data_IF_300200704386
#
_entry.id   IF_300200704386
#
_cell.length_a   1.000
_cell.length_b   1.000
_cell.length_c   1.000
_cell.angle_alpha   90.00
_cell.angle_beta   90.00
_cell.angle_gamma   90.00
#
_symmetry.space_group_name_H-M   'P 1'
#
loop_
_entity.id
_entity.type
_entity.pdbx_description
1 polymer ?
#
# COMPACT_ATOMS: atom_id res chain seq x y z
N UNK A 1 -17.11 -48.56 25.04
CA UNK A 1 -16.31 -48.64 23.61
C UNK A 1 -16.37 -47.38 23.15
N UNK A 2 -15.67 -46.07 23.32
CA UNK A 2 -15.23 -45.42 22.20
C UNK A 2 -15.55 -45.19 21.22
N UNK A 3 -15.42 -44.44 20.44
CA UNK A 3 -15.02 -42.87 20.74
C UNK A 3 -14.28 -42.10 19.48
N UNK A 4 -15.16 -41.48 18.58
CA UNK A 4 -14.38 -40.48 17.57
C UNK A 4 -15.18 -39.23 17.44
N UNK A 5 -15.00 -38.09 18.23
CA UNK A 5 -15.38 -36.75 18.11
C UNK A 5 -14.81 -36.64 17.07
N UNK A 6 -15.50 -35.26 15.75
CA UNK A 6 -14.78 -34.77 14.96
C UNK A 6 -13.97 -33.75 15.59
N UNK A 7 -12.48 -33.59 15.81
CA UNK A 7 -12.37 -32.36 16.41
C UNK A 7 -11.74 -31.75 15.39
N UNK A 8 -12.57 -30.96 14.42
CA UNK A 8 -12.35 -29.78 14.13
C UNK A 8 -12.44 -28.35 14.87
N UNK A 9 -11.52 -28.19 15.67
CA UNK A 9 -11.25 -27.10 16.24
C UNK A 9 -11.35 -26.07 15.44
N UNK A 10 -12.48 -25.40 15.50
CA UNK A 10 -12.20 -23.80 14.51
C UNK A 10 -11.31 -23.37 14.97
N UNK A 11 -10.13 -22.38 14.22
CA UNK A 11 -9.07 -21.75 15.04
C UNK A 11 -9.83 -20.49 15.01
N UNK A 12 -9.64 -20.23 16.44
CA UNK A 12 -10.71 -18.48 17.19
C UNK A 12 -11.11 -17.86 16.27
N UNK A 13 -12.26 -17.12 16.22
CA UNK A 13 -12.78 -16.07 15.91
C UNK A 13 -12.04 -15.62 16.39
N UNK A 14 -10.85 -14.78 15.38
CA UNK A 14 -9.99 -13.35 16.38
C UNK A 14 -11.05 -12.16 16.19
N UNK A 15 -11.78 -12.06 17.52
CA UNK A 15 -12.87 -11.40 17.69
C UNK A 15 -11.48 -10.04 17.51
N UNK A 16 -11.13 -9.21 15.99
CA UNK A 16 -10.33 -8.36 15.71
C UNK A 16 -11.41 -7.27 16.34
N UNK A 17 -11.07 -6.52 17.24
CA UNK A 17 -11.62 -5.27 17.79
C UNK A 17 -12.18 -4.11 16.97
N UNK A 18 -13.12 -3.77 16.28
CA UNK A 18 -13.60 -3.33 15.23
C UNK A 18 -12.38 -1.94 15.55
N UNK A 19 -11.71 -1.88 14.71
CA UNK A 19 -10.98 -0.68 14.46
C UNK A 19 -11.59 0.67 14.96
N UNK A 20 -10.80 1.28 15.81
CA UNK A 20 -10.98 2.54 16.41
C UNK A 20 -11.48 3.84 14.94
N UNK A 21 -12.28 4.26 15.37
CA UNK A 21 -13.12 4.79 13.99
C UNK A 21 -12.04 6.29 13.64
N UNK A 22 -10.81 6.38 14.86
CA UNK A 22 -9.81 7.20 14.39
C UNK A 22 -8.55 6.60 13.94
N UNK A 23 -8.30 5.61 13.72
CA UNK A 23 -7.15 5.21 13.12
C UNK A 23 -7.41 4.84 11.37
N UNK A 24 -8.37 5.08 11.34
CA UNK A 24 -8.90 4.85 9.60
C UNK A 24 -8.79 6.45 8.92
N UNK A 25 -8.80 7.30 9.58
CA UNK A 25 -8.98 8.64 9.37
C UNK A 25 -7.35 8.93 9.27
N UNK A 26 -6.35 8.64 9.87
CA UNK A 26 -5.24 9.19 10.38
C UNK A 26 -4.80 7.91 9.37
N UNK A 27 -4.82 7.07 9.18
CA UNK A 27 -3.89 6.28 8.23
C UNK A 27 -4.32 6.50 6.27
N UNK A 28 -5.64 6.97 6.56
CA UNK A 28 -6.50 7.80 4.92
C UNK A 28 -5.45 9.06 4.72
N UNK A 29 -5.26 9.63 5.56
CA UNK A 29 -4.27 11.04 5.46
C UNK A 29 -3.13 10.78 4.80
N UNK A 30 -2.23 9.86 5.46
CA UNK A 30 -0.63 9.40 5.20
C UNK A 30 -0.95 9.03 4.06
N UNK A 31 -1.76 8.07 3.66
CA UNK A 31 -1.63 7.87 2.56
C UNK A 31 -1.97 8.64 1.36
N UNK A 32 -2.98 9.36 1.83
CA UNK A 32 -3.29 10.69 0.37
C UNK A 32 -2.22 11.56 0.26
N UNK A 33 -0.94 11.52 1.56
CA UNK A 33 0.00 12.61 1.49
C UNK A 33 0.96 11.97 0.79
N UNK A 34 1.14 11.14 1.02
CA UNK A 34 2.08 9.85 -0.19
C UNK A 34 1.91 10.35 -1.20
N UNK A 35 0.92 9.50 -1.54
CA UNK A 35 0.17 9.80 -3.38
C UNK A 35 0.03 11.14 -3.70
N UNK A 36 0.06 12.11 -3.00
CA UNK A 36 0.03 13.59 -3.29
C UNK A 36 2.06 13.88 -3.72
N UNK A 37 2.83 13.38 -3.03
CA UNK A 37 4.34 13.50 -3.27
C UNK A 37 4.89 12.32 -4.19
N UNK A 38 4.34 11.21 -4.79
CA UNK A 38 4.36 10.44 -5.50
C UNK A 38 3.84 10.59 -7.22
N UNK A 39 2.45 11.49 -6.95
CA UNK A 39 2.17 11.67 -8.35
C UNK A 39 3.06 12.25 -9.34
N UNK A 40 3.07 11.76 -10.19
CA UNK A 40 3.79 12.14 -11.45
C UNK A 40 5.04 12.11 -11.54
N UNK A 41 5.42 11.38 -10.86
CA UNK A 41 6.97 10.52 -10.58
C UNK A 41 7.30 8.92 -11.19
N UNK A 42 8.00 9.44 -12.60
CA UNK A 42 8.28 7.91 -13.43
C UNK A 42 9.24 6.89 -13.00
N UNK A 43 9.87 7.04 -11.72
CA UNK A 43 10.69 6.27 -11.37
C UNK A 43 10.71 6.13 -9.88
N UNK A 44 10.85 5.09 -9.42
CA UNK A 44 11.46 4.33 -7.87
C UNK A 44 11.96 5.15 -7.23
N UNK A 45 13.24 5.25 -8.07
CA UNK A 45 14.30 6.10 -7.19
C UNK A 45 14.01 6.96 -7.47
N UNK A 46 13.40 7.91 -8.02
CA UNK A 46 12.86 9.55 -7.59
C UNK A 46 12.05 9.53 -6.56
N UNK A 47 10.91 8.56 -6.68
CA UNK A 47 9.68 8.40 -5.66
C UNK A 47 10.64 8.20 -4.20
N UNK A 48 11.33 7.50 -4.07
CA UNK A 48 12.19 7.43 -2.53
C UNK A 48 12.42 8.75 -2.43
N UNK A 49 13.37 9.41 -3.13
CA UNK A 49 14.11 10.54 -2.83
C UNK A 49 13.12 11.91 -2.51
N UNK A 50 12.08 12.08 -3.03
CA UNK A 50 10.93 13.00 -3.03
C UNK A 50 10.63 12.82 -1.36
N UNK A 51 9.97 11.60 -0.93
CA UNK A 51 9.43 10.90 0.04
C UNK A 51 10.89 11.16 1.18
N UNK A 52 11.55 10.78 0.84
CA UNK A 52 13.53 11.43 1.89
C UNK A 52 13.14 13.00 2.00
N UNK A 53 12.72 13.51 0.83
CA UNK A 53 12.73 15.33 0.77
C UNK A 53 11.91 15.82 1.64
N UNK A 54 10.65 15.43 1.34
CA UNK A 54 9.54 15.35 2.08
C UNK A 54 9.62 14.93 3.65
N UNK A 55 10.47 14.31 4.06
CA UNK A 55 10.77 14.43 5.79
C UNK A 55 9.99 12.67 6.19
N UNK A 56 10.10 12.11 5.28
CA UNK A 56 9.46 10.78 5.30
C UNK A 56 10.57 9.58 5.50
N UNK A 57 10.66 8.60 6.34
CA UNK A 57 11.58 7.22 5.87
C UNK A 57 11.25 6.63 4.56
N UNK A 58 12.13 6.12 4.25
CA UNK A 58 11.14 5.67 2.61
C UNK A 58 12.61 4.42 2.34
N UNK A 59 11.86 3.05 2.21
CA UNK A 59 12.74 1.98 1.98
C UNK A 59 12.50 1.32 0.72
N UNK A 60 13.29 0.89 0.19
CA UNK A 60 12.89 0.47 -1.62
C UNK A 60 13.13 -1.26 -1.72
N UNK A 61 11.96 -1.94 -1.55
CA UNK A 61 12.05 -3.27 -1.78
C UNK A 61 11.22 -3.72 -3.39
N UNK A 62 12.16 -4.19 -4.51
CA UNK A 62 11.90 -4.71 -5.69
C UNK A 62 11.10 -3.02 -6.20
N UNK A 63 9.84 -3.03 -6.73
CA UNK A 63 8.76 -2.32 -7.23
C UNK A 63 7.74 -1.52 -6.01
N UNK A 64 8.38 -1.90 -4.93
CA UNK A 64 7.82 -1.37 -3.55
C UNK A 64 8.54 0.07 -2.60
N UNK A 65 7.54 0.47 -2.13
CA UNK A 65 8.60 1.55 -1.10
C UNK A 65 7.52 1.60 0.06
N UNK A 66 8.50 1.41 1.55
CA UNK A 66 7.72 1.00 2.73
C UNK A 66 8.29 2.30 3.19
N UNK A 67 6.87 3.42 3.42
CA UNK A 67 7.13 4.87 4.02
C UNK A 67 6.79 4.83 5.39
N UNK A 68 7.72 4.76 6.32
CA UNK A 68 7.62 4.84 7.51
C UNK A 68 6.93 3.07 8.55
N UNK A 69 7.23 2.17 7.90
CA UNK A 69 6.68 0.92 8.11
C UNK A 69 5.34 1.05 8.42
N UNK A 70 4.44 2.05 7.69
CA UNK A 70 3.14 2.59 7.75
C UNK A 70 1.87 2.28 6.79
N UNK A 71 3.03 2.89 5.37
CA UNK A 71 2.71 3.03 4.11
C UNK A 71 3.50 2.01 3.27
N UNK A 72 2.52 1.31 1.87
CA UNK A 72 3.27 0.70 0.78
C UNK A 72 3.19 1.90 -0.47
N UNK A 73 3.96 2.14 -1.11
CA UNK A 73 3.86 2.53 -2.34
C UNK A 73 4.18 1.82 -3.00
N UNK A 74 3.46 1.08 -3.85
CA UNK A 74 4.07 0.17 -5.30
C UNK A 74 4.02 0.42 -6.25
N UNK A 75 5.32 0.45 -7.60
CA UNK A 75 5.23 1.34 -8.28
C UNK A 75 5.06 0.47 -9.65
N UNK A 76 4.11 0.59 -10.31
CA UNK A 76 3.84 0.00 -11.79
C UNK A 76 4.51 0.66 -12.81
N UNK A 77 5.30 -0.19 -13.73
CA UNK A 77 6.03 0.70 -14.62
C UNK A 77 4.93 0.21 -15.75
N UNK A 78 5.13 1.16 -16.94
CA UNK A 78 4.49 1.54 -17.95
C UNK A 78 4.79 -0.13 -18.56
N UNK A 79 3.77 -0.40 -19.55
CA UNK A 79 4.20 -1.28 -20.24
C UNK A 79 3.31 -1.86 -21.47
N UNK A 80 3.50 -1.89 -22.61
CA UNK A 80 2.82 -2.21 -23.59
C UNK A 80 2.43 -3.91 -24.14
N UNK A 81 1.11 -3.38 -23.67
CA UNK A 81 0.47 -4.79 -23.82
C UNK A 81 -0.22 -5.07 -25.43
N UNK A 82 -0.81 -5.77 -25.60
CA UNK A 82 -1.74 -6.66 -27.26
C UNK A 82 -2.49 -5.82 -27.11
N UNK A 83 -2.88 -4.74 -26.32
CA UNK A 83 -4.39 -3.73 -26.48
C UNK A 83 -4.10 -2.25 -26.67
N UNK A 84 -2.74 -2.24 -26.18
CA UNK A 84 -1.71 -0.53 -26.38
C UNK A 84 -1.16 -0.22 -24.89
N UNK A 85 -0.92 0.92 -24.67
CA UNK A 85 0.42 1.35 -23.93
C UNK A 85 -0.63 1.55 -22.47
N UNK A 86 -0.09 0.61 -21.27
CA UNK A 86 -0.33 1.06 -19.89
C UNK A 86 0.39 2.04 -19.68
N UNK A 87 -0.03 2.99 -19.32
CA UNK A 87 0.84 3.99 -18.33
C UNK A 87 1.47 3.86 -16.81
N UNK A 88 2.30 4.07 -16.50
CA UNK A 88 3.15 3.84 -15.24
C UNK A 88 2.38 4.45 -13.87
N UNK A 89 2.05 3.82 -13.05
CA UNK A 89 1.25 4.07 -11.94
C UNK A 89 2.32 3.78 -10.15
N UNK A 90 1.68 4.78 -9.50
CA UNK A 90 1.67 3.98 -8.00
C UNK A 90 0.21 3.81 -7.79
N UNK A 91 0.12 2.15 -7.16
CA UNK A 91 -0.59 2.25 -5.62
C UNK A 91 0.12 2.56 -4.42
N UNK A 92 -0.95 3.11 -3.23
CA UNK A 92 -0.06 3.27 -2.49
C UNK A 92 -1.63 2.96 -1.42
N UNK A 93 -0.82 2.49 -0.21
CA UNK A 93 -1.84 1.79 1.04
C UNK A 93 -1.40 1.37 1.86
N UNK A 94 -2.00 0.79 3.07
CA UNK A 94 -1.72 0.58 4.60
C UNK A 94 -0.72 -0.76 4.38
N UNK A 95 0.13 -0.45 5.13
CA UNK A 95 0.30 -1.90 5.64
C UNK A 95 -0.24 -2.70 6.51
N UNK A 96 -1.52 -2.51 7.29
CA UNK A 96 -2.48 -2.78 8.25
C UNK A 96 -3.81 -3.30 7.51
N UNK A 97 -3.90 -3.26 5.92
CA UNK A 97 -4.36 -3.76 5.13
C UNK A 97 -5.95 -3.54 4.63
N UNK A 98 -6.50 -2.94 5.40
CA UNK A 98 -7.34 -1.89 5.32
C UNK A 98 -7.78 -0.67 4.63
N UNK A 99 -9.02 -0.45 3.14
CA UNK A 99 -8.77 0.51 3.11
C UNK A 99 -8.78 1.80 3.57
N UNK A 100 -7.87 2.47 2.74
CA UNK A 100 -8.00 3.21 1.08
C UNK A 100 -6.87 2.77 0.72
N UNK A 101 -7.13 2.45 -0.93
CA UNK A 101 -6.05 2.05 -1.25
C UNK A 101 -6.29 3.51 -2.38
N UNK A 102 -4.81 4.23 -2.91
CA UNK A 102 -4.67 4.97 -4.06
C UNK A 102 -4.12 4.96 -4.96
N UNK A 103 -4.61 5.47 -6.51
CA UNK A 103 -3.80 5.20 -7.83
C UNK A 103 -3.66 6.77 -8.21
N UNK A 104 -2.20 6.63 -8.61
CA UNK A 104 -2.03 8.02 -8.95
C UNK A 104 -0.90 7.45 -10.85
N UNK A 105 -0.91 8.54 -11.29
CA UNK A 105 0.08 8.45 -12.59
C UNK A 105 1.33 8.85 -12.28
N UNK A 106 2.45 8.51 -12.61
CA UNK A 106 3.30 8.42 -12.67
C UNK A 106 3.69 9.77 -13.66
N UNK A 107 3.01 10.08 -14.73
CA UNK A 107 3.69 10.67 -15.51
C UNK A 107 3.90 11.94 -15.19
N UNK A 108 5.07 13.03 -16.10
CA UNK A 108 5.22 14.11 -15.40
C UNK A 108 3.82 14.82 -16.02
N UNK A 109 3.47 16.03 -14.74
CA UNK A 109 2.60 17.39 -15.21
C UNK A 109 2.98 18.32 -16.03
#
# INVERSE_FOLDING_TARGET
MLGYSNDLKDPAAVDVPPALPGDDVDATLIVEQVARVLAGIPAIGWGSRALEAAGWHATIAGNRITVNYEVFAQFISASVGQYGQVDASWVIYTVAGTRPVWIVGAEPI
#
